data_IF_920718367556
#
_entry.id   IF_920718367556
#
_cell.length_a   1.000
_cell.length_b   1.000
_cell.length_c   1.000
_cell.angle_alpha   90.00
_cell.angle_beta   90.00
_cell.angle_gamma   90.00
#
_symmetry.space_group_name_H-M   'P 1'
#
loop_
_entity.id
_entity.type
_entity.pdbx_description
1 polymer ?
#
# COMPACT_ATOMS: atom_id res chain seq x y z
N UNK A 1 -49.76 59.65 -36.88
CA UNK A 1 -49.04 58.27 -37.21
C UNK A 1 -47.73 57.90 -37.66
N UNK A 2 -46.76 57.23 -37.21
CA UNK A 2 -45.70 56.74 -37.39
C UNK A 2 -44.89 55.48 -36.70
N UNK A 3 -45.07 54.26 -36.91
CA UNK A 3 -44.98 53.38 -36.17
C UNK A 3 -43.23 52.88 -36.64
N UNK A 4 -42.28 53.17 -35.69
CA UNK A 4 -40.55 52.12 -36.17
C UNK A 4 -40.29 51.39 -35.46
N UNK A 5 -39.83 50.01 -36.09
CA UNK A 5 -39.70 48.77 -35.29
C UNK A 5 -38.36 48.85 -34.24
N UNK A 6 -38.51 48.40 -33.43
CA UNK A 6 -37.11 47.51 -32.41
C UNK A 6 -37.16 46.48 -33.37
N UNK A 7 -35.71 45.90 -33.46
CA UNK A 7 -35.16 44.68 -34.60
C UNK A 7 -34.98 44.08 -32.86
N UNK A 8 -35.22 42.80 -32.61
CA UNK A 8 -34.74 41.96 -31.66
C UNK A 8 -33.94 40.78 -32.25
N UNK A 9 -32.73 40.70 -32.38
CA UNK A 9 -31.94 39.62 -32.71
C UNK A 9 -31.83 38.48 -31.63
N UNK A 10 -32.31 37.57 -31.89
CA UNK A 10 -32.00 35.98 -30.79
C UNK A 10 -30.92 35.43 -31.38
N UNK A 11 -29.69 34.81 -30.72
CA UNK A 11 -28.60 34.73 -31.28
C UNK A 11 -29.22 33.26 -30.87
N UNK A 12 -29.37 31.83 -31.85
CA UNK A 12 -29.45 30.72 -31.49
C UNK A 12 -27.48 30.08 -31.57
N UNK A 13 -27.91 29.60 -29.63
CA UNK A 13 -27.01 29.13 -29.25
C UNK A 13 -26.87 27.86 -30.12
N UNK A 14 -26.26 27.16 -30.57
CA UNK A 14 -26.09 25.60 -31.39
C UNK A 14 -25.93 24.73 -30.05
N UNK A 15 -26.62 24.21 -29.21
CA UNK A 15 -26.09 22.96 -28.20
C UNK A 15 -25.06 22.04 -28.82
N UNK A 16 -23.60 21.86 -28.90
CA UNK A 16 -23.17 20.39 -28.93
C UNK A 16 -23.48 19.64 -28.42
N UNK A 17 -24.40 18.60 -28.47
CA UNK A 17 -24.67 17.57 -27.73
C UNK A 17 -23.50 16.70 -28.16
N UNK A 18 -22.76 16.20 -27.52
CA UNK A 18 -21.25 15.35 -27.34
C UNK A 18 -22.15 13.92 -27.51
N UNK A 19 -21.72 13.08 -28.35
CA UNK A 19 -22.27 11.17 -27.97
C UNK A 19 -21.52 10.81 -27.43
N UNK A 20 -22.60 9.96 -26.26
CA UNK A 20 -21.69 9.19 -25.55
C UNK A 20 -21.17 8.07 -26.14
N UNK A 21 -19.73 8.53 -26.02
CA UNK A 21 -19.34 6.88 -26.19
C UNK A 21 -19.39 5.51 -25.73
N UNK A 22 -20.33 4.76 -26.02
CA UNK A 22 -20.66 3.13 -25.78
C UNK A 22 -19.57 2.68 -26.27
N UNK A 23 -19.20 1.81 -25.40
CA UNK A 23 -18.18 0.78 -24.95
C UNK A 23 -18.62 -0.22 -26.56
N UNK A 24 -17.41 -0.28 -27.32
CA UNK A 24 -17.81 -1.40 -28.81
C UNK A 24 -17.73 -2.64 -28.32
N UNK A 25 -18.39 -3.53 -28.55
CA UNK A 25 -17.77 -4.93 -28.16
C UNK A 25 -17.00 -5.67 -28.47
N UNK A 26 -16.14 -5.77 -27.20
CA UNK A 26 -14.98 -6.82 -27.91
C UNK A 26 -14.82 -7.61 -28.79
N UNK A 27 -14.02 -7.52 -29.48
CA UNK A 27 -14.22 -9.57 -30.68
C UNK A 27 -13.91 -10.51 -30.03
N UNK A 28 -14.01 -11.46 -30.67
CA UNK A 28 -14.10 -12.99 -29.62
C UNK A 28 -13.04 -13.08 -29.72
N UNK A 29 -11.46 -12.84 -31.00
CA UNK A 29 -10.20 -13.15 -30.51
C UNK A 29 -9.47 -12.44 -29.86
N UNK A 30 -10.21 -11.18 -29.45
CA UNK A 30 -9.12 -10.51 -28.44
C UNK A 30 -9.76 -10.91 -27.21
N UNK A 31 -11.28 -11.47 -26.70
CA UNK A 31 -11.12 -11.92 -25.98
C UNK A 31 -10.59 -12.84 -25.24
N UNK A 32 -10.39 -14.32 -26.36
CA UNK A 32 -10.00 -15.39 -26.18
C UNK A 32 -8.34 -15.15 -26.06
N UNK A 33 -7.79 -14.54 -26.45
CA UNK A 33 -6.40 -14.16 -26.31
C UNK A 33 -6.50 -13.17 -24.31
N UNK A 34 -7.64 -12.57 -24.50
CA UNK A 34 -7.38 -12.92 -22.90
C UNK A 34 -7.72 -12.82 -21.63
N UNK A 35 -8.47 -14.37 -21.93
CA UNK A 35 -8.47 -15.42 -21.58
C UNK A 35 -7.27 -16.23 -21.35
N UNK A 36 -6.81 -16.54 -22.13
CA UNK A 36 -5.62 -17.51 -22.45
C UNK A 36 -4.33 -16.42 -21.53
N UNK A 37 -4.61 -15.68 -21.25
CA UNK A 37 -3.41 -14.82 -20.75
C UNK A 37 -3.72 -14.80 -19.08
N UNK A 38 -5.32 -14.86 -18.83
CA UNK A 38 -5.44 -14.82 -17.49
C UNK A 38 -5.18 -16.22 -16.90
N UNK A 39 -5.32 -17.56 -18.09
CA UNK A 39 -5.53 -18.69 -17.41
C UNK A 39 -3.38 -19.05 -17.30
N UNK A 40 -2.80 -18.85 -18.16
CA UNK A 40 -1.47 -18.57 -17.50
C UNK A 40 -1.29 -17.70 -16.30
N UNK A 41 -1.13 -16.95 -16.09
CA UNK A 41 -1.38 -15.77 -15.10
C UNK A 41 -1.67 -16.41 -13.73
N UNK A 42 -2.72 -17.11 -13.98
CA UNK A 42 -3.46 -17.96 -12.57
C UNK A 42 -2.02 -19.18 -12.60
N UNK A 43 -2.25 -19.80 -13.75
CA UNK A 43 -1.39 -20.77 -13.81
C UNK A 43 0.75 -20.65 -12.97
N UNK A 44 0.73 -19.49 -13.36
CA UNK A 44 1.86 -18.34 -13.00
C UNK A 44 2.17 -18.49 -12.07
N UNK A 45 0.82 -17.53 -11.33
CA UNK A 45 0.53 -17.72 -9.49
C UNK A 45 0.81 -19.14 -9.06
N UNK A 46 0.33 -19.55 -9.38
CA UNK A 46 -0.02 -21.23 -8.54
C UNK A 46 1.35 -22.11 -8.40
N UNK A 47 2.33 -21.08 -9.62
CA UNK A 47 3.56 -22.16 -9.47
C UNK A 47 4.12 -20.64 -8.83
N UNK A 48 3.76 -20.16 -7.92
CA UNK A 48 5.13 -19.15 -7.45
C UNK A 48 5.72 -18.22 -8.29
N UNK A 49 5.64 -18.16 -9.35
CA UNK A 49 6.41 -16.89 -10.59
C UNK A 49 4.93 -15.87 -10.72
N UNK A 50 5.50 -14.82 -9.48
CA UNK A 50 4.67 -13.89 -8.93
C UNK A 50 4.77 -12.97 -10.08
N UNK A 51 6.09 -12.33 -10.86
CA UNK A 51 6.51 -11.59 -11.66
C UNK A 51 5.67 -11.96 -13.10
N UNK A 52 5.92 -13.48 -13.08
CA UNK A 52 4.83 -13.82 -15.03
C UNK A 52 3.75 -13.68 -14.20
N UNK A 53 2.94 -14.31 -13.32
CA UNK A 53 2.00 -13.86 -13.04
C UNK A 53 0.96 -12.83 -13.24
N UNK A 54 1.79 -11.75 -12.75
CA UNK A 54 1.50 -10.25 -13.20
C UNK A 54 1.23 -9.60 -14.53
N UNK A 55 2.34 -9.99 -15.08
CA UNK A 55 2.82 -9.36 -16.89
C UNK A 55 1.43 -10.19 -17.62
N UNK A 56 1.30 -11.77 -17.07
CA UNK A 56 -0.19 -12.30 -18.02
C UNK A 56 -1.17 -11.96 -17.58
N UNK A 57 -1.45 -11.64 -16.32
CA UNK A 57 -2.70 -10.52 -15.64
C UNK A 57 -2.76 -9.01 -16.68
N UNK A 58 -1.63 -8.40 -16.05
CA UNK A 58 -2.02 -7.11 -16.76
C UNK A 58 -1.90 -7.13 -18.72
N UNK A 59 -2.11 -8.14 -19.33
CA UNK A 59 -1.91 -8.53 -20.55
C UNK A 59 -3.55 -8.76 -21.00
N UNK A 60 -4.11 -9.88 -20.17
CA UNK A 60 -5.35 -10.11 -20.04
C UNK A 60 -6.21 -8.38 -19.80
N UNK A 61 -5.67 -8.27 -18.86
CA UNK A 61 -6.52 -6.39 -18.55
C UNK A 61 -6.27 -5.73 -19.45
N UNK A 62 -4.84 -5.47 -20.23
CA UNK A 62 -4.52 -4.66 -21.73
C UNK A 62 -5.44 -4.92 -22.47
N UNK A 63 -6.10 -6.54 -22.78
CA UNK A 63 -6.74 -6.70 -23.98
C UNK A 63 -8.29 -6.70 -23.78
N UNK A 64 -8.69 -6.37 -22.51
CA UNK A 64 -10.23 -6.84 -21.94
C UNK A 64 -10.05 -5.97 -20.87
N UNK A 65 -10.40 -4.96 -20.57
CA UNK A 65 -10.33 -3.51 -19.62
C UNK A 65 -11.08 -4.12 -18.21
N UNK A 66 -11.56 -5.16 -18.01
CA UNK A 66 -12.28 -5.58 -17.00
C UNK A 66 -11.83 -5.31 -15.58
N UNK A 67 -12.22 -4.85 -14.65
CA UNK A 67 -11.86 -4.30 -12.80
C UNK A 67 -11.55 -5.89 -12.09
N UNK A 68 -12.08 -7.11 -12.50
CA UNK A 68 -11.95 -8.09 -12.15
C UNK A 68 -9.95 -8.63 -12.40
N UNK A 69 -9.62 -8.64 -13.09
CA UNK A 69 -8.15 -8.62 -13.34
C UNK A 69 -7.52 -7.55 -12.55
N UNK A 70 -7.37 -6.48 -11.86
CA UNK A 70 -7.31 -5.39 -11.29
C UNK A 70 -6.62 -6.31 -9.95
N UNK A 71 -7.76 -7.12 -9.64
CA UNK A 71 -7.34 -7.40 -8.36
C UNK A 71 -6.32 -8.61 -8.53
N UNK A 72 -6.46 -9.09 -9.39
CA UNK A 72 -4.95 -10.10 -8.77
C UNK A 72 -3.67 -10.21 -9.67
N UNK A 73 -4.23 -8.83 -10.66
CA UNK A 73 -2.74 -8.38 -11.15
C UNK A 73 -1.79 -7.36 -9.14
N UNK A 74 -2.61 -7.01 -8.46
CA UNK A 74 -2.39 -6.23 -7.40
C UNK A 74 -1.89 -7.63 -6.34
N UNK A 75 -2.85 -8.58 -6.24
CA UNK A 75 -1.99 -10.29 -5.73
C UNK A 75 -1.03 -10.26 -6.16
N UNK A 76 -0.85 -10.96 -7.60
CA UNK A 76 0.88 -11.43 -7.68
C UNK A 76 1.85 -10.26 -7.92
N UNK A 77 1.60 -8.71 -7.72
CA UNK A 77 2.92 -8.05 -7.46
C UNK A 77 3.28 -7.86 -5.99
N UNK A 78 1.80 -7.78 -5.13
CA UNK A 78 1.91 -7.69 -3.58
C UNK A 78 2.92 -9.28 -3.42
N UNK A 79 2.59 -10.25 -4.06
CA UNK A 79 3.70 -11.86 -3.35
C UNK A 79 5.13 -11.42 -4.33
N UNK A 80 4.65 -11.02 -5.69
CA UNK A 80 6.65 -10.65 -6.01
C UNK A 80 7.17 -9.50 -5.21
N UNK A 81 6.40 -8.96 -4.15
CA UNK A 81 7.05 -7.75 -2.80
C UNK A 81 7.22 -6.80 -4.30
N UNK A 82 6.56 -6.54 -5.38
CA UNK A 82 6.69 -5.20 -5.83
C UNK A 82 5.82 -4.36 -5.21
N UNK A 83 5.85 -3.88 -4.40
CA UNK A 83 4.79 -2.94 -3.22
C UNK A 83 3.89 -1.55 -4.09
N UNK A 84 4.84 -1.33 -4.82
CA UNK A 84 4.18 0.39 -5.56
C UNK A 84 3.53 -0.30 -6.44
N UNK A 85 3.70 -1.18 -7.59
CA UNK A 85 2.66 -1.67 -8.48
C UNK A 85 1.43 -2.60 -7.85
N UNK A 86 1.73 -2.69 -6.70
CA UNK A 86 0.61 -4.04 -6.16
C UNK A 86 -0.21 -2.64 -5.57
N UNK A 87 -0.02 -1.23 -4.94
CA UNK A 87 -0.43 -0.26 -4.19
C UNK A 87 -1.05 0.51 -5.52
N UNK A 88 -0.91 0.53 -6.36
CA UNK A 88 -1.47 1.21 -7.61
C UNK A 88 -2.76 0.03 -8.32
N UNK A 89 -2.59 -1.15 -8.22
CA UNK A 89 -3.64 -1.97 -8.79
C UNK A 89 -4.47 -2.25 -7.76
N UNK A 90 -4.44 -2.31 -6.78
CA UNK A 90 -5.66 -1.85 -5.36
C UNK A 90 -6.18 -1.49 -5.31
N UNK A 91 -5.63 0.03 -5.71
CA UNK A 91 -6.33 1.41 -5.28
C UNK A 91 -6.91 1.80 -6.64
N UNK A 92 -6.42 1.28 -7.78
CA UNK A 92 -7.48 1.46 -8.79
C UNK A 92 -8.70 0.20 -9.14
N UNK A 93 -8.48 -0.71 -8.47
CA UNK A 93 -9.68 -2.05 -8.03
C UNK A 93 -10.59 -1.07 -6.90
N UNK A 94 -10.39 -0.61 -6.38
CA UNK A 94 -11.12 -0.20 -5.16
C UNK A 94 -12.14 1.26 -5.72
N UNK A 95 -11.29 1.96 -6.69
CA UNK A 95 -11.72 3.44 -7.38
C UNK A 95 -12.60 2.50 -8.28
N UNK A 96 -12.32 1.77 -9.10
CA UNK A 96 -13.63 1.01 -9.71
C UNK A 96 -14.60 0.63 -9.45
N UNK A 97 -14.34 -0.56 -8.71
CA UNK A 97 -15.99 -1.16 -8.17
C UNK A 97 -15.42 -1.63 -6.65
N UNK A 98 -16.09 -0.53 -5.90
CA UNK A 98 -16.21 -0.37 -4.65
C UNK A 98 -16.91 -0.71 -4.10
N UNK A 99 -18.15 -2.20 -4.67
CA UNK A 99 -18.81 -2.76 -3.67
C UNK A 99 -18.91 -4.33 -4.39
N UNK A 100 -17.66 -4.13 -5.12
CA UNK A 100 -16.56 -6.05 -5.63
C UNK A 100 -16.56 -6.50 -4.18
N UNK A 101 -16.86 -8.19 -4.13
CA UNK A 101 -16.49 -8.73 -3.58
C UNK A 101 -15.41 -9.17 -2.46
N UNK A 102 -13.81 -8.63 -3.70
CA UNK A 102 -13.08 -8.55 -3.30
C UNK A 102 -12.78 -7.21 -2.38
N UNK A 103 -13.23 -6.19 -2.25
CA UNK A 103 -12.86 -4.59 -2.29
C UNK A 103 -12.29 -4.68 -0.34
N UNK A 104 -13.01 -5.34 0.19
CA UNK A 104 -12.47 -5.19 1.79
C UNK A 104 -11.20 -5.97 1.70
N UNK A 105 -10.78 -6.92 1.09
CA UNK A 105 -9.55 -7.53 0.95
C UNK A 105 -8.58 -6.65 0.46
N UNK A 106 -8.83 -6.18 -1.20
CA UNK A 106 -8.17 -5.32 -1.44
C UNK A 106 -7.56 -4.50 -0.47
N UNK A 107 -8.79 -3.80 0.39
CA UNK A 107 -8.52 -2.75 1.60
C UNK A 107 -7.51 -3.24 2.42
N UNK A 108 -7.51 -4.26 2.57
CA UNK A 108 -6.82 -4.76 3.64
C UNK A 108 -5.02 -4.74 3.44
N UNK A 109 -5.08 -5.74 1.76
CA UNK A 109 -3.80 -5.72 1.38
C UNK A 109 -3.10 -4.15 0.75
N UNK A 110 -3.84 -3.29 0.37
CA UNK A 110 -3.26 -2.05 0.02
C UNK A 110 -2.52 -1.70 1.59
N UNK A 111 -3.09 -1.89 2.43
CA UNK A 111 -3.09 -1.64 3.77
C UNK A 111 -1.37 -1.94 4.18
N UNK A 112 -1.52 -3.27 3.89
CA UNK A 112 -0.02 -3.95 4.07
C UNK A 112 1.18 -3.90 3.24
N UNK A 113 0.82 -3.71 1.76
CA UNK A 113 1.91 -3.16 1.12
C UNK A 113 2.38 -1.51 0.95
N UNK A 114 1.14 -0.79 1.09
CA UNK A 114 1.78 0.67 1.51
C UNK A 114 2.85 1.61 2.22
N UNK A 115 3.51 0.74 3.55
CA UNK A 115 4.19 1.76 4.13
C UNK A 115 5.70 0.45 2.96
N UNK A 116 5.70 -0.41 2.43
CA UNK A 116 6.73 -0.88 1.50
C UNK A 116 6.80 0.62 0.28
N UNK A 117 5.60 0.42 -0.56
CA UNK A 117 5.80 1.26 -1.90
C UNK A 117 6.32 2.31 -1.12
N UNK A 118 6.01 3.52 -0.21
CA UNK A 118 6.13 4.52 0.42
C UNK A 118 7.20 4.53 0.60
N UNK A 119 7.83 3.80 1.30
CA UNK A 119 9.44 3.41 1.42
C UNK A 119 10.24 3.44 0.16
N UNK A 120 10.15 2.49 -0.64
CA UNK A 120 10.77 2.46 -2.15
C UNK A 120 10.73 4.01 -2.80
N UNK A 121 9.16 4.35 -2.91
CA UNK A 121 9.35 5.93 -3.77
C UNK A 121 10.11 6.73 -2.97
N UNK A 122 10.34 6.52 -1.56
CA UNK A 122 10.93 7.52 -0.77
C UNK A 122 12.69 7.84 -1.42
N UNK A 123 13.23 5.95 -1.21
CA UNK A 123 14.81 5.72 -2.11
C UNK A 123 14.64 6.19 -3.25
N UNK A 124 14.06 6.05 -3.82
CA UNK A 124 13.95 6.54 -5.32
C UNK A 124 14.10 7.87 -5.61
N UNK A 125 13.44 8.73 -4.60
CA UNK A 125 13.57 10.17 -4.83
C UNK A 125 14.61 10.30 -4.07
N UNK A 126 15.43 9.88 -3.18
CA UNK A 126 16.69 9.82 -2.45
C UNK A 126 17.94 9.96 -3.97
N UNK A 127 17.82 8.55 -4.76
CA UNK A 127 18.74 8.55 -5.46
C UNK A 127 18.41 9.45 -6.41
N UNK A 128 17.09 10.31 -6.82
CA UNK A 128 17.02 10.87 -7.85
C UNK A 128 17.18 12.60 -7.58
N UNK A 129 18.55 12.84 -6.28
CA UNK A 129 18.65 13.87 -5.89
C UNK A 129 17.70 14.92 -5.58
N UNK A 130 16.19 14.28 -5.07
CA UNK A 130 14.87 14.89 -4.34
C UNK A 130 14.87 14.46 -3.04
N UNK A 131 15.54 15.28 -1.93
CA UNK A 131 15.25 14.80 -0.45
C UNK A 131 14.14 15.04 0.05
N UNK A 132 13.44 16.24 -0.30
CA UNK A 132 12.34 16.93 -0.01
C UNK A 132 11.09 16.22 -0.20
N UNK A 133 11.28 15.97 -1.33
CA UNK A 133 9.98 14.80 -1.70
C UNK A 133 10.10 13.30 -1.21
N UNK A 134 11.37 13.01 -0.56
CA UNK A 134 11.72 11.50 0.30
C UNK A 134 11.13 11.87 1.31
N UNK A 135 11.95 12.80 1.86
CA UNK A 135 11.16 13.28 3.43
C UNK A 135 9.39 12.95 3.68
N UNK A 136 8.49 13.50 2.81
CA UNK A 136 7.16 13.12 2.65
C UNK A 136 6.71 11.84 2.44
N UNK A 137 7.71 11.22 1.84
CA UNK A 137 7.27 9.86 1.64
C UNK A 137 7.79 8.65 2.48
N UNK A 138 8.73 8.96 3.14
CA UNK A 138 9.19 8.38 4.62
C UNK A 138 8.37 9.29 5.86
N UNK A 139 8.12 10.33 5.75
CA UNK A 139 6.89 10.39 6.65
C UNK A 139 6.02 9.93 6.83
N UNK A 140 4.76 9.72 5.64
CA UNK A 140 4.15 8.90 5.18
C UNK A 140 4.15 7.75 5.45
N UNK A 141 5.42 6.98 5.01
CA UNK A 141 5.34 5.42 5.41
C UNK A 141 5.66 5.24 7.14
N UNK A 142 6.25 6.31 7.65
CA UNK A 142 6.51 6.18 9.20
C UNK A 142 5.08 6.07 10.01
N UNK A 143 4.51 7.27 9.22
CA UNK A 143 2.84 7.36 9.98
C UNK A 143 1.92 5.85 9.76
N UNK A 144 2.07 5.23 8.83
CA UNK A 144 1.43 3.81 9.08
C UNK A 144 2.13 3.36 9.46
N UNK A 145 3.83 2.87 9.73
CA UNK A 145 4.05 1.78 10.37
C UNK A 145 5.38 2.86 11.35
N UNK A 146 4.86 2.94 13.05
CA UNK A 146 5.99 4.04 13.41
C UNK A 146 6.89 3.51 14.26
N UNK A 147 6.96 1.79 13.87
CA UNK A 147 8.09 1.02 14.38
C UNK A 147 9.11 0.37 13.54
N UNK A 148 8.86 0.78 11.71
CA UNK A 148 9.69 0.95 10.83
C UNK A 148 10.91 1.64 10.81
N UNK A 149 11.83 0.64 11.81
CA UNK A 149 13.28 1.30 12.12
C UNK A 149 14.08 1.89 10.55
N UNK A 150 14.13 0.95 9.87
CA UNK A 150 14.29 1.62 8.14
C UNK A 150 13.75 3.06 7.99
N UNK A 151 12.62 3.50 8.06
CA UNK A 151 11.85 4.44 7.59
C UNK A 151 12.78 5.61 8.29
N UNK A 152 13.06 5.27 9.98
CA UNK A 152 13.32 6.57 10.74
C UNK A 152 15.08 6.76 10.34
N UNK A 153 15.60 5.48 9.47
CA UNK A 153 16.80 5.91 9.15
C UNK A 153 16.84 6.86 8.22
N UNK A 154 15.71 6.39 7.33
CA UNK A 154 15.83 7.18 6.13
C UNK A 154 15.35 8.70 6.18
N UNK A 155 14.24 9.19 7.02
CA UNK A 155 14.05 10.45 7.49
C UNK A 155 15.21 10.93 8.10
N UNK A 156 15.98 10.55 8.72
CA UNK A 156 17.67 11.35 9.25
C UNK A 156 18.35 11.56 8.21
N UNK A 157 18.41 10.67 7.22
CA UNK A 157 19.21 11.04 5.64
C UNK A 157 18.68 11.98 4.75
N UNK A 158 17.50 12.36 4.66
CA UNK A 158 16.79 13.20 3.62
C UNK A 158 16.45 14.49 4.86
N UNK A 159 16.69 14.53 6.23
CA UNK A 159 16.58 15.88 6.64
C UNK A 159 17.92 16.12 6.84
N UNK A 160 18.72 15.50 6.63
CA UNK A 160 20.46 16.13 6.76
C UNK A 160 20.60 16.54 5.11
N UNK A 161 20.19 15.92 4.14
CA UNK A 161 20.87 16.52 2.80
C UNK A 161 19.89 17.64 2.52
N UNK A 162 18.66 17.93 2.87
CA UNK A 162 17.75 19.32 3.19
C UNK A 162 18.07 20.56 3.94
N UNK A 163 19.49 20.21 4.78
CA UNK A 163 20.58 20.85 5.80
C UNK A 163 19.67 21.13 7.20
N UNK A 164 18.46 20.49 7.62
CA UNK A 164 17.51 20.31 8.52
C UNK A 164 18.35 19.36 9.84
N UNK A 165 20.02 19.46 9.46
CA UNK A 165 20.56 18.78 10.95
C UNK A 165 20.27 18.11 12.22
N UNK A 166 19.54 19.34 12.84
CA UNK A 166 18.59 18.88 14.17
C UNK A 166 17.52 18.18 14.43
N UNK A 167 17.47 18.00 13.16
CA UNK A 167 15.90 17.18 13.17
C UNK A 167 16.58 15.91 12.09
N UNK A 168 17.19 15.57 11.85
CA UNK A 168 18.13 14.68 11.23
C UNK A 168 18.37 13.82 12.42
N UNK A 169 19.35 14.41 13.09
CA UNK A 169 19.68 13.81 14.55
C UNK A 169 18.81 13.26 15.30
N UNK A 170 17.79 13.71 15.62
CA UNK A 170 16.77 13.33 15.71
C UNK A 170 16.25 12.47 15.78
N UNK A 171 15.97 11.84 14.54
CA UNK A 171 15.45 11.06 13.51
C UNK A 171 16.47 9.65 13.61
N UNK A 172 17.66 9.81 13.80
CA UNK A 172 18.80 8.72 13.92
C UNK A 172 18.95 9.01 15.34
N UNK A 173 18.48 8.87 16.26
CA UNK A 173 18.36 9.03 17.57
C UNK A 173 17.07 7.96 17.95
N UNK A 174 16.12 8.26 17.34
CA UNK A 174 14.83 7.37 17.28
C UNK A 174 15.27 6.15 16.02
N UNK A 175 16.18 5.99 15.55
CA UNK A 175 16.06 4.50 14.78
C UNK A 175 17.42 4.08 15.81
N UNK A 176 18.46 4.45 16.42
CA UNK A 176 19.07 3.63 17.67
C UNK A 176 18.41 2.78 18.19
N UNK A 177 17.48 3.73 18.84
CA UNK A 177 17.03 3.58 20.06
C UNK A 177 15.43 2.48 19.47
N UNK A 178 15.24 2.28 18.40
CA UNK A 178 14.43 1.46 17.89
C UNK A 178 15.34 0.05 17.94
N UNK A 179 16.59 0.00 17.06
CA UNK A 179 17.04 -1.02 16.78
C UNK A 179 18.16 -1.85 18.09
N UNK A 180 18.07 -0.58 18.77
CA UNK A 180 18.69 -1.27 20.51
C UNK A 180 17.54 -1.63 21.29
N UNK A 181 16.02 -2.04 21.18
CA UNK A 181 15.34 -2.63 21.40
C UNK A 181 15.14 -4.19 20.96
N UNK A 182 15.52 -4.53 19.84
CA UNK A 182 15.30 -5.63 18.85
C UNK A 182 16.17 -6.64 19.76
N UNK A 183 17.26 -5.86 19.86
CA UNK A 183 18.50 -6.70 20.47
C UNK A 183 18.18 -6.87 22.41
N UNK A 184 17.54 -6.51 22.61
CA UNK A 184 17.08 -7.02 24.10
C UNK A 184 16.20 -8.11 24.35
N UNK A 185 16.76 -8.92 24.88
CA UNK A 185 15.99 -10.34 25.03
C UNK A 185 14.51 -9.78 26.13
N UNK A 186 13.17 -10.39 25.55
CA UNK A 186 11.61 -9.81 26.03
C UNK A 186 12.30 -10.48 27.55
N UNK A 187 12.09 -9.21 28.30
CA UNK A 187 11.98 -9.64 29.30
C UNK A 187 11.25 -10.78 29.84
N UNK A 188 11.65 -11.77 30.44
CA UNK A 188 10.95 -13.36 30.87
C UNK A 188 9.99 -12.78 32.11
N UNK A 189 9.07 -13.45 31.69
CA UNK A 189 7.58 -13.07 32.19
C UNK A 189 8.04 -13.32 34.40
N UNK A 190 8.25 -12.54 34.62
CA UNK A 190 8.53 -12.43 36.37
C UNK A 190 7.69 -13.61 36.84
N UNK A 191 8.58 -14.77 37.43
CA UNK A 191 7.97 -15.86 38.23
C UNK A 191 7.28 -14.96 39.29
N UNK A 192 6.05 -14.74 39.41
CA UNK A 192 5.37 -14.47 40.57
C UNK A 192 5.47 -15.73 41.72
N UNK A 193 6.38 -15.30 42.96
CA UNK A 193 6.80 -16.40 43.76
C UNK A 193 5.92 -16.29 44.63
N UNK A 194 5.18 -17.55 44.44
CA UNK A 194 4.26 -17.87 45.05
C UNK A 194 4.29 -17.83 46.66
N UNK A 195 3.22 -17.54 47.62
CA UNK A 195 3.39 -17.18 49.06
C UNK A 195 4.42 -18.07 49.40
N UNK A 196 5.28 -17.57 50.46
CA UNK A 196 6.48 -18.12 51.38
C UNK A 196 5.48 -18.94 52.53
N UNK A 197 5.39 -20.06 52.45
CA UNK A 197 4.57 -21.62 53.03
C UNK A 197 6.06 -20.87 54.21
N UNK A 198 5.37 -20.96 55.26
CA UNK A 198 5.56 -20.85 56.66
C UNK A 198 6.02 -21.93 57.51
N UNK A 199 7.04 -22.74 57.09
CA UNK A 199 7.74 -23.82 57.86
C UNK A 199 7.27 -23.64 59.47
N UNK A 200 6.29 -24.10 60.11
CA UNK A 200 6.30 -23.89 61.49
C UNK A 200 7.15 -25.18 61.72
N UNK A 201 8.24 -24.93 62.65
CA UNK A 201 9.00 -25.97 63.23
C UNK A 201 8.21 -26.67 64.26
N UNK A 202 7.55 -27.74 63.89
CA UNK A 202 6.82 -28.62 65.00
C UNK A 202 7.96 -28.89 66.03
N UNK A 203 7.78 -28.43 67.00
CA UNK A 203 8.56 -28.85 68.66
C UNK A 203 8.30 -30.05 68.58
N UNK A 204 9.30 -31.06 68.58
CA UNK A 204 9.60 -32.61 68.98
C UNK A 204 9.30 -32.43 70.63
N UNK A 205 8.79 -32.45 71.47
CA UNK A 205 8.72 -33.07 72.66
C UNK A 205 9.61 -34.06 72.88
N UNK A 206 10.39 -34.59 73.45
CA UNK A 206 10.54 -35.66 74.64
C UNK A 206 10.38 -36.17 75.67
N UNK A 207 9.55 -37.12 75.88
CA UNK A 207 8.56 -37.53 76.98
C UNK A 207 9.57 -39.39 77.29
N UNK A 208 10.52 -38.77 78.17
CA UNK A 208 11.26 -40.04 78.63
C UNK A 208 11.00 -42.00 78.41
#
# INVERSE_FOLDING_TARGET
MRVSLIGLVVGLVLGMIAPAASAQPVDPETKARADAAFAEGTAAFDASDFVRAALDFEEAYGLVPDAAYLFNIGQAYRFGKECVKATAAYQKFIELVPDAPNVDKAKLHLQEVKVCALFVEGRRLMGAGKPAEACTQFAAAHAEDPKATGTMLNLGLCNEQIGKVATAATWFRKAQNSAARVRRPSPKPRHVRGPRRSRRRSRCSRSW
#
